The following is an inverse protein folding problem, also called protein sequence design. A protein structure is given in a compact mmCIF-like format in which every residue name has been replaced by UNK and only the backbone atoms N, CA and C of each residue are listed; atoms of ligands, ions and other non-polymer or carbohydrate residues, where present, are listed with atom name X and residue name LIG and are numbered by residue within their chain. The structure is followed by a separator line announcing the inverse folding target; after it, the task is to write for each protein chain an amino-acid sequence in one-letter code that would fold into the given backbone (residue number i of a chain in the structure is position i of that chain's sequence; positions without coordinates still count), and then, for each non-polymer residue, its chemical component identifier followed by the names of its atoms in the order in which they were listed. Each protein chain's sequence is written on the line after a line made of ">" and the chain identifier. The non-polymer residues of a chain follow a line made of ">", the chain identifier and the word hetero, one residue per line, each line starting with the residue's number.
data_IF_552608273698
#
_entry.id   IF_552608273698
#
_cell.length_a   1.000
_cell.length_b   1.000
_cell.length_c   1.000
_cell.angle_alpha   90.00
_cell.angle_beta   90.00
_cell.angle_gamma   90.00
#
_symmetry.space_group_name_H-M   'P 1'
#
loop_
_entity.id
_entity.type
_entity.pdbx_description
1 polymer ?
#
# COMPACT_ATOMS: atom_id res chain seq x y z
N UNK A 1 2.25 1.93 -55.96
CA UNK A 1 1.72 0.90 -54.40
C UNK A 1 2.49 1.47 -53.31
N UNK A 2 1.65 2.35 -52.74
CA UNK A 2 2.32 2.94 -50.97
C UNK A 2 0.91 2.46 -49.93
N UNK A 3 1.59 1.00 -49.36
CA UNK A 3 0.66 1.07 -48.72
C UNK A 3 1.10 -0.11 -47.67
N UNK A 4 2.59 0.25 -47.32
CA UNK A 4 3.26 -0.21 -46.63
C UNK A 4 3.22 0.50 -44.94
N UNK A 5 2.59 1.99 -44.94
CA UNK A 5 2.68 3.09 -43.96
C UNK A 5 2.02 2.92 -42.91
N UNK A 6 0.83 2.25 -42.50
CA UNK A 6 -0.38 2.30 -41.49
C UNK A 6 -0.25 1.19 -40.50
N UNK A 7 0.46 0.24 -40.62
CA UNK A 7 0.42 -1.32 -39.69
C UNK A 7 1.73 -0.58 -38.30
N UNK A 8 2.52 -0.16 -39.01
CA UNK A 8 3.41 0.08 -37.80
C UNK A 8 2.88 1.72 -36.36
N UNK A 9 2.17 2.43 -37.05
CA UNK A 9 1.50 3.15 -36.41
C UNK A 9 -0.12 2.44 -35.68
N UNK A 10 -0.66 1.50 -36.26
CA UNK A 10 -1.53 0.65 -35.73
C UNK A 10 -1.09 0.13 -34.27
N UNK A 11 -0.14 -0.56 -34.58
CA UNK A 11 0.42 -1.18 -33.07
C UNK A 11 1.10 -0.48 -31.92
N UNK A 12 1.01 1.27 -32.31
CA UNK A 12 1.26 1.43 -31.08
C UNK A 12 0.41 2.04 -30.35
N UNK A 13 -1.37 2.13 -31.12
CA UNK A 13 -2.62 2.54 -30.43
C UNK A 13 -3.34 1.99 -29.40
N UNK A 14 -2.44 0.29 -29.24
CA UNK A 14 -3.25 -0.28 -28.00
C UNK A 14 -2.22 -0.81 -26.93
N UNK A 15 -1.36 -0.11 -26.57
CA UNK A 15 -1.00 0.09 -24.79
C UNK A 15 -1.76 0.40 -23.85
N UNK A 16 -2.57 -0.41 -23.40
CA UNK A 16 -2.96 -0.52 -22.17
C UNK A 16 -2.03 0.50 -21.07
N UNK A 17 -2.21 1.43 -20.56
CA UNK A 17 -1.25 2.24 -19.83
C UNK A 17 -1.03 1.37 -18.50
N UNK A 18 0.02 0.73 -18.37
CA UNK A 18 0.02 0.09 -16.40
C UNK A 18 -0.54 1.53 -16.09
N UNK A 19 -1.26 0.85 -14.72
CA UNK A 19 -1.65 1.72 -13.40
C UNK A 19 -0.77 1.23 -12.22
N UNK A 20 -0.31 1.93 -11.69
CA UNK A 20 0.20 1.84 -10.25
C UNK A 20 -0.57 2.49 -9.21
N UNK A 21 -0.78 2.00 -8.04
CA UNK A 21 -1.28 3.10 -7.43
C UNK A 21 0.04 3.00 -6.01
N UNK A 22 -0.20 4.62 -5.81
CA UNK A 22 0.33 5.00 -4.73
C UNK A 22 -0.36 4.84 -3.37
N UNK A 23 0.52 4.41 -2.29
CA UNK A 23 0.00 3.93 -1.29
C UNK A 23 0.61 4.46 -0.02
N UNK A 24 -0.22 4.88 1.20
CA UNK A 24 0.43 5.69 1.95
C UNK A 24 -0.93 5.50 3.22
N UNK A 25 -0.37 5.29 4.55
CA UNK A 25 -1.14 5.28 5.83
C UNK A 25 -0.91 6.46 6.36
N UNK A 26 -1.93 6.96 6.71
CA UNK A 26 -2.50 8.30 7.52
C UNK A 26 -2.49 7.78 8.80
N UNK A 27 -2.14 8.51 10.25
CA UNK A 27 -2.12 8.20 11.23
C UNK A 27 -2.06 9.56 12.23
N UNK A 28 -2.83 9.25 13.13
CA UNK A 28 -3.89 10.08 14.36
C UNK A 28 -3.28 9.20 15.60
N UNK A 29 -3.48 10.29 16.47
CA UNK A 29 -3.47 9.93 18.21
C UNK A 29 -4.58 10.83 18.59
N UNK A 30 -5.18 10.04 19.71
CA UNK A 30 -5.96 10.83 20.68
C UNK A 30 -5.18 11.61 21.55
N UNK A 31 -6.12 13.00 21.36
CA UNK A 31 -4.97 13.82 22.33
C UNK A 31 -6.04 15.05 23.63
N UNK A 32 -6.05 14.52 24.64
CA UNK A 32 -6.74 14.59 25.50
C UNK A 32 -5.85 15.80 26.64
N UNK A 33 -5.81 17.00 25.62
CA UNK A 33 -4.93 18.14 26.37
C UNK A 33 -6.52 19.34 27.01
N UNK A 34 -7.84 18.62 26.40
CA UNK A 34 -9.17 19.02 26.61
C UNK A 34 -10.14 18.01 27.37
N UNK A 35 -11.04 18.59 28.19
CA UNK A 35 -12.01 17.59 28.28
C UNK A 35 -12.74 16.75 27.45
N UNK A 36 -13.04 16.82 26.09
CA UNK A 36 -13.17 16.01 24.71
C UNK A 36 -11.56 15.47 24.61
N UNK A 37 -11.74 14.35 24.00
CA UNK A 37 -10.37 13.58 23.32
C UNK A 37 -10.80 13.92 22.11
N UNK A 38 -9.86 14.65 21.08
CA UNK A 38 -9.40 14.93 19.78
C UNK A 38 -8.56 13.95 19.07
N UNK A 39 -8.57 13.60 18.29
CA UNK A 39 -8.24 13.30 17.09
C UNK A 39 -6.93 13.95 16.53
N UNK A 40 -5.65 14.25 16.38
CA UNK A 40 -5.05 15.09 16.07
C UNK A 40 -3.94 14.13 15.04
N UNK A 41 -2.83 14.90 14.33
CA UNK A 41 -1.91 14.32 13.49
C UNK A 41 -0.99 13.22 14.04
N UNK A 42 -0.54 12.22 13.99
CA UNK A 42 0.61 11.53 15.10
C UNK A 42 2.17 12.20 15.06
N UNK A 43 2.47 12.37 15.86
CA UNK A 43 3.66 12.74 16.33
C UNK A 43 4.64 12.31 15.77
N UNK A 44 5.71 13.51 15.41
CA UNK A 44 7.10 12.93 14.32
C UNK A 44 7.54 12.42 15.57
N UNK A 45 8.43 10.91 15.21
CA UNK A 45 9.45 10.33 15.87
C UNK A 45 9.99 9.36 14.91
N UNK A 46 11.46 9.92 14.77
CA UNK A 46 12.16 9.19 13.66
C UNK A 46 12.60 8.36 14.31
N UNK A 47 12.84 8.32 15.73
CA UNK A 47 13.40 6.58 16.64
C UNK A 47 12.80 5.60 16.39
N UNK A 48 11.56 5.93 16.50
CA UNK A 48 10.35 5.02 16.56
C UNK A 48 9.41 4.69 15.18
N UNK A 49 9.84 5.48 13.99
CA UNK A 49 9.27 5.24 12.78
C UNK A 49 7.52 5.67 12.89
N UNK A 50 7.40 6.88 13.78
CA UNK A 50 6.21 7.50 14.08
C UNK A 50 5.73 8.86 13.26
N UNK A 51 5.13 8.85 12.29
CA UNK A 51 4.55 10.30 11.84
C UNK A 51 3.41 10.04 10.92
N UNK A 52 2.69 11.29 10.93
CA UNK A 52 1.35 10.81 10.12
C UNK A 52 0.83 10.31 9.38
N UNK A 53 1.82 11.15 8.61
CA UNK A 53 2.23 9.59 6.87
C UNK A 53 3.31 8.82 6.94
N UNK A 54 3.05 7.52 6.08
CA UNK A 54 4.05 6.51 5.90
C UNK A 54 3.59 5.96 4.28
N UNK A 55 5.00 6.18 3.87
CA UNK A 55 4.84 5.58 2.66
C UNK A 55 4.47 3.95 2.38
N UNK A 56 3.99 3.11 2.15
CA UNK A 56 3.90 2.04 1.61
C UNK A 56 4.90 1.46 0.92
N UNK A 57 5.28 2.43 -0.09
CA UNK A 57 5.90 1.78 -1.36
C UNK A 57 7.67 2.34 -0.88
N UNK A 58 7.60 3.14 -0.28
CA UNK A 58 9.12 3.19 0.15
C UNK A 58 9.88 3.52 1.94
N UNK A 59 8.33 3.56 2.61
CA UNK A 59 8.83 3.37 3.88
C UNK A 59 9.19 5.12 4.63
N UNK A 60 9.29 5.68 3.59
CA UNK A 60 9.08 6.82 4.35
C UNK A 60 8.34 7.72 4.96
N UNK A 61 8.32 8.50 6.01
CA UNK A 61 8.00 8.67 7.03
C UNK A 61 7.42 10.49 7.49
N UNK A 62 6.51 11.22 7.45
CA UNK A 62 6.39 12.80 6.84
C UNK A 62 5.13 13.46 7.56
N UNK A 63 5.36 14.51 8.50
CA UNK A 63 4.14 15.44 8.74
C UNK A 63 2.59 15.69 7.98
N UNK A 64 3.53 15.60 6.26
CA UNK A 64 2.50 15.66 5.12
C UNK A 64 2.43 14.50 3.84
N UNK A 65 1.18 14.43 3.23
CA UNK A 65 1.54 13.57 2.31
C UNK A 65 2.57 13.57 1.03
N UNK A 66 3.03 14.98 0.79
CA UNK A 66 4.09 15.62 -0.11
C UNK A 66 5.58 14.95 0.52
N UNK A 67 5.33 14.48 1.94
CA UNK A 67 6.38 14.27 2.19
C UNK A 67 6.98 12.94 2.46
N UNK A 68 5.90 12.29 2.13
CA UNK A 68 6.65 10.30 1.86
C UNK A 68 6.18 10.08 0.58
N UNK A 69 5.68 10.62 -0.60
CA UNK A 69 5.80 10.65 -2.06
C UNK A 69 6.54 11.18 -3.12
N UNK A 70 7.60 10.21 -3.29
CA UNK A 70 8.63 10.98 -4.25
C UNK A 70 8.40 11.91 -5.02
N UNK A 71 9.27 13.12 -4.93
CA UNK A 71 8.97 14.46 -5.63
C UNK A 71 8.96 14.15 -6.93
N UNK A 72 9.90 13.58 -7.80
CA UNK A 72 9.97 13.10 -8.96
C UNK A 72 8.28 12.66 -10.01
N UNK A 73 7.46 11.99 -9.02
CA UNK A 73 6.09 11.50 -9.24
C UNK A 73 5.27 12.70 -9.12
N UNK A 74 5.57 13.73 -7.94
CA UNK A 74 4.77 14.38 -8.03
C UNK A 74 4.81 15.77 -8.80
N UNK A 75 5.83 15.86 -9.73
CA UNK A 75 6.49 16.85 -10.16
C UNK A 75 5.83 16.57 -11.68
N UNK A 76 5.21 15.13 -11.78
CA UNK A 76 4.38 14.88 -13.07
C UNK A 76 2.62 14.84 -12.91
N UNK A 77 2.18 16.16 -12.37
CA UNK A 77 0.59 15.66 -12.07
C UNK A 77 -0.19 15.36 -13.06
N UNK A 78 -0.02 15.59 -14.73
CA UNK A 78 -0.52 14.75 -15.54
C UNK A 78 -0.95 13.09 -15.92
N UNK A 79 -0.17 12.62 -15.02
CA UNK A 79 0.05 11.35 -15.30
C UNK A 79 -1.33 10.48 -13.52
N UNK A 80 -1.52 11.18 -12.34
CA UNK A 80 -2.36 10.80 -11.88
C UNK A 80 -3.70 10.97 -12.51
N UNK A 81 -4.06 9.89 -12.11
CA UNK A 81 -5.37 9.49 -12.87
C UNK A 81 -6.73 9.53 -11.74
N UNK A 82 -6.59 9.80 -10.43
CA UNK A 82 -7.18 9.99 -9.28
C UNK A 82 -6.98 11.20 -8.51
N UNK A 83 -7.72 11.55 -7.62
CA UNK A 83 -7.21 12.56 -6.66
C UNK A 83 -6.68 11.28 -5.17
N UNK A 84 -6.66 11.38 -3.91
CA UNK A 84 -6.68 10.63 -2.96
C UNK A 84 -7.57 9.74 -2.27
N UNK A 85 -8.11 8.53 -2.18
CA UNK A 85 -9.26 8.14 -1.54
C UNK A 85 -8.79 7.14 -0.80
N UNK A 86 -9.64 6.98 -0.22
CA UNK A 86 -9.90 6.18 1.08
C UNK A 86 -9.80 4.81 0.51
N UNK A 87 -9.12 3.70 1.05
CA UNK A 87 -8.85 2.44 0.77
C UNK A 87 -10.19 1.38 1.42
N UNK A 88 -11.01 1.11 0.53
CA UNK A 88 -11.92 0.82 1.14
C UNK A 88 -12.35 -1.25 1.53
N UNK A 89 -11.18 -1.71 0.75
CA UNK A 89 -10.68 -2.64 0.89
C UNK A 89 -10.04 -3.69 2.61
N UNK A 90 -9.80 -2.87 2.95
CA UNK A 90 -8.97 -3.11 4.67
C UNK A 90 -10.36 -3.33 5.71
N UNK A 91 -10.11 -4.71 6.05
CA UNK A 91 -10.79 -5.05 6.85
C UNK A 91 -10.91 -4.83 8.74
N UNK A 92 -11.50 -5.10 9.19
CA UNK A 92 -11.39 -4.45 10.85
C UNK A 92 -11.51 -2.66 10.86
N UNK A 93 -12.00 -2.07 10.09
CA UNK A 93 -12.10 -0.58 10.06
C UNK A 93 -13.75 -0.10 10.53
N UNK A 94 -13.82 1.12 10.48
CA UNK A 94 -14.88 1.99 10.97
C UNK A 94 -15.84 2.48 9.94
N UNK A 95 -16.76 3.27 9.39
CA UNK A 95 -17.22 4.13 8.93
C UNK A 95 -16.24 4.93 7.97
N UNK A 96 -15.68 5.26 8.07
CA UNK A 96 -14.38 6.65 7.40
C UNK A 96 -13.40 5.33 7.62
N UNK A 97 -13.03 4.47 8.04
CA UNK A 97 -12.50 3.52 7.36
C UNK A 97 -11.09 3.70 8.50
N UNK A 98 -11.12 3.89 9.49
CA UNK A 98 -10.09 4.21 10.47
C UNK A 98 -9.82 2.84 11.19
N UNK A 99 -8.81 2.22 11.05
CA UNK A 99 -8.37 1.14 12.24
C UNK A 99 -7.71 1.76 13.84
N UNK A 100 -8.28 1.05 14.64
CA UNK A 100 -7.90 1.51 15.85
C UNK A 100 -6.71 0.43 16.79
N UNK A 101 -6.06 1.01 17.47
CA UNK A 101 -5.11 0.31 18.56
C UNK A 101 -4.66 1.40 19.35
N UNK A 102 -3.90 0.58 20.46
CA UNK A 102 -3.99 0.81 21.64
C UNK A 102 -2.46 1.65 21.56
N UNK A 103 -1.87 1.02 20.43
CA UNK A 103 -0.36 1.79 20.28
C UNK A 103 0.24 1.77 18.54
N UNK A 104 1.18 2.53 18.29
CA UNK A 104 1.31 2.49 16.93
C UNK A 104 2.68 1.11 16.58
N UNK A 105 2.73 0.41 17.19
CA UNK A 105 3.18 -0.85 17.33
C UNK A 105 2.13 -2.08 17.03
N UNK A 106 1.25 -1.95 18.04
CA UNK A 106 0.09 -3.33 17.76
C UNK A 106 -0.62 -3.17 16.11
N UNK A 107 -0.25 -2.02 15.23
CA UNK A 107 -0.74 -1.95 13.93
C UNK A 107 0.07 -3.13 13.16
N UNK A 108 0.81 -3.60 13.13
CA UNK A 108 1.56 -5.13 12.32
C UNK A 108 1.08 -6.29 12.38
N UNK A 109 0.45 -5.94 14.02
CA UNK A 109 0.13 -7.33 14.78
C UNK A 109 -1.40 -7.68 14.24
N UNK A 110 -1.88 -6.88 13.66
CA UNK A 110 -3.52 -6.75 13.49
C UNK A 110 -3.75 -7.50 11.81
N UNK A 111 -2.67 -7.70 11.04
CA UNK A 111 -2.61 -8.01 9.81
C UNK A 111 -1.99 -9.46 9.51
N UNK A 112 -1.36 -10.31 10.58
CA UNK A 112 -1.24 -11.42 10.17
C UNK A 112 -2.69 -12.14 10.41
N UNK A 113 -2.08 -13.23 8.66
CA UNK A 113 -3.38 -13.83 7.94
C UNK A 113 -3.75 -14.84 9.18
N UNK A 114 -4.53 -14.92 9.51
CA UNK A 114 -4.71 -16.70 10.26
C UNK A 114 -4.98 -17.62 9.19
N UNK A 115 -3.87 -18.46 8.84
CA UNK A 115 -3.47 -19.54 8.65
C UNK A 115 -4.60 -20.10 9.37
N UNK A 116 -5.55 -20.75 8.73
CA UNK A 116 -6.08 -21.83 9.31
C UNK A 116 -5.42 -22.80 8.97
N UNK A 117 -4.48 -23.33 10.10
CA UNK A 117 -4.21 -24.55 10.27
C UNK A 117 -5.13 -25.65 10.65
N UNK A 118 -5.64 -26.39 9.99
CA UNK A 118 -6.29 -27.64 9.97
C UNK A 118 -5.19 -28.19 10.81
N UNK A 119 -5.79 -28.31 12.34
CA UNK A 119 -5.34 -29.06 13.15
C UNK A 119 -5.84 -30.32 13.31
N UNK A 120 -5.51 -31.37 12.99
CA UNK A 120 -5.78 -32.56 12.30
C UNK A 120 -6.61 -33.18 13.61
N UNK A 121 -7.50 -33.34 13.70
CA UNK A 121 -8.46 -34.49 14.58
C UNK A 121 -7.66 -35.50 15.02
N UNK A 122 -7.27 -35.47 16.66
CA UNK A 122 -6.46 -36.79 17.32
C UNK A 122 -7.63 -36.44 18.28
N UNK A 123 -8.62 -37.46 18.54
CA UNK A 123 -9.37 -37.52 19.64
C UNK A 123 -8.77 -38.05 21.11
N UNK A 124 -9.49 -37.63 21.87
CA UNK A 124 -9.18 -38.36 23.47
C UNK A 124 -9.91 -37.41 24.17
N UNK A 125 -11.05 -37.81 24.98
CA UNK A 125 -11.91 -38.01 25.95
C UNK A 125 -11.60 -36.40 26.67
N UNK A 126 -13.37 -36.51 26.88
CA UNK A 126 -13.95 -35.81 28.23
C UNK A 126 -13.53 -35.72 29.37
N UNK A 127 -13.41 -34.72 30.20
CA UNK A 127 -13.80 -34.71 31.56
C UNK A 127 -14.29 -33.26 32.06
N UNK A 128 -15.12 -33.16 32.60
CA UNK A 128 -15.84 -31.95 32.78
C UNK A 128 -14.78 -31.13 34.00
N UNK A 129 -14.80 -30.09 34.04
CA UNK A 129 -14.72 -29.35 35.58
C UNK A 129 -14.77 -27.88 35.30
N UNK A 130 -16.46 -27.54 35.17
CA UNK A 130 -16.52 -25.85 35.28
C UNK A 130 -15.78 -25.30 36.29
N UNK A 131 -14.84 -24.41 36.21
CA UNK A 131 -14.55 -23.23 37.10
C UNK A 131 -14.73 -21.99 36.06
N UNK A 132 -15.43 -21.22 36.30
CA UNK A 132 -15.78 -19.94 36.00
C UNK A 132 -14.62 -19.12 36.91
N UNK A 133 -13.67 -18.79 35.74
CA UNK A 133 -12.51 -17.48 35.89
C UNK A 133 -13.00 -16.29 35.35
N UNK A 134 -13.29 -15.38 36.24
CA UNK A 134 -13.38 -14.67 36.05
C UNK A 134 -12.60 -13.76 35.18
N UNK A 135 -13.16 -13.52 33.69
CA UNK A 135 -12.27 -12.52 33.02
C UNK A 135 -12.55 -11.05 33.57
N UNK A 136 -12.37 -10.47 34.74
CA UNK A 136 -12.21 -9.56 35.19
C UNK A 136 -10.81 -8.77 35.04
N UNK A 137 -10.40 -8.90 34.00
CA UNK A 137 -8.64 -7.89 33.70
C UNK A 137 -9.16 -7.66 31.82
N UNK A 138 -10.35 -7.63 31.43
CA UNK A 138 -10.08 -7.32 29.83
C UNK A 138 -10.94 -5.97 29.28
N UNK A 139 -11.02 -5.11 30.36
CA UNK A 139 -11.37 -3.77 30.12
C UNK A 139 -10.43 -2.93 30.24
N UNK A 140 -10.35 -1.94 28.86
CA UNK A 140 -9.95 -1.12 28.16
C UNK A 140 -8.15 -1.07 28.22
N UNK A 141 -8.02 -1.73 27.14
CA UNK A 141 -7.07 -0.78 26.33
C UNK A 141 -7.94 -0.13 25.53
N UNK A 142 -7.73 1.43 26.02
CA UNK A 142 -7.85 2.79 25.18
C UNK A 142 -7.07 2.85 24.06
N UNK A 143 -8.26 2.95 23.08
CA UNK A 143 -7.96 2.84 21.34
C UNK A 143 -7.07 4.64 20.99
N UNK A 144 -5.86 4.81 21.50
CA UNK A 144 -5.13 5.87 22.00
C UNK A 144 -4.41 5.83 20.23
N UNK A 145 -4.76 5.57 18.94
CA UNK A 145 -4.20 5.69 17.93
C UNK A 145 -4.99 5.00 16.73
N UNK A 146 -4.95 5.53 15.56
CA UNK A 146 -5.79 5.22 14.62
C UNK A 146 -4.91 5.68 13.64
N UNK A 147 -4.92 4.37 12.57
CA UNK A 147 -4.74 4.71 10.84
C UNK A 147 -5.73 4.63 9.82
N UNK A 148 -5.44 4.96 8.90
CA UNK A 148 -6.04 4.37 7.64
C UNK A 148 -5.21 4.82 6.14
N UNK A 149 -5.83 3.92 5.22
CA UNK A 149 -5.24 3.73 4.12
C UNK A 149 -5.85 4.75 3.06
N UNK A 150 -4.65 5.12 2.50
CA UNK A 150 -5.01 6.45 1.07
C UNK A 150 -4.21 5.71 -0.07
N UNK A 151 -5.07 5.64 -0.69
CA UNK A 151 -4.48 5.16 -2.44
C UNK A 151 -4.60 6.36 -3.55
N UNK A 152 -3.79 6.59 -4.08
CA UNK A 152 -4.00 7.41 -5.39
C UNK A 152 -3.43 6.78 -6.79
N UNK A 153 -4.16 6.76 -7.44
CA UNK A 153 -3.86 5.63 -8.96
C UNK A 153 -2.82 6.57 -9.50
N UNK A 154 -1.76 5.85 -10.53
CA UNK A 154 -1.05 6.99 -11.00
C UNK A 154 -1.17 5.85 -12.44
N UNK A 155 -0.89 6.94 -13.50
CA UNK A 155 0.20 6.07 -14.92
C UNK A 155 1.02 5.71 -14.80
N UNK A 156 1.80 4.91 -15.14
CA UNK A 156 2.99 4.94 -15.63
C UNK A 156 3.82 4.89 -16.41
N UNK A 157 4.86 5.88 -16.99
CA UNK A 157 5.56 5.88 -18.07
C UNK A 157 7.03 5.44 -18.15
N UNK A 158 7.48 5.50 -19.93
CA UNK A 158 8.82 5.29 -20.21
C UNK A 158 9.75 5.60 -18.30
N UNK A 159 9.78 6.94 -18.05
CA UNK A 159 10.40 7.85 -17.35
C UNK A 159 10.34 7.61 -16.33
N UNK A 160 9.19 6.66 -15.52
CA UNK A 160 8.97 6.18 -14.39
C UNK A 160 9.68 4.70 -13.85
N UNK A 161 10.65 4.29 -14.79
CA UNK A 161 11.25 3.02 -14.79
C UNK A 161 11.84 2.76 -13.56
N UNK A 162 13.02 3.53 -13.01
CA UNK A 162 13.66 3.58 -12.03
C UNK A 162 13.13 3.91 -10.72
N UNK A 163 12.39 4.65 -10.71
CA UNK A 163 11.29 4.67 -9.28
C UNK A 163 10.53 3.07 -9.00
N UNK A 164 9.88 2.61 -10.37
CA UNK A 164 9.16 1.65 -10.19
C UNK A 164 9.99 0.33 -10.43
N UNK A 165 11.68 0.11 -10.64
CA UNK A 165 12.38 -0.75 -10.28
C UNK A 165 12.85 -0.77 -8.38
N UNK A 166 12.77 0.53 -8.11
CA UNK A 166 13.16 0.83 -6.56
C UNK A 166 12.24 0.62 -5.75
N UNK A 167 10.60 0.40 -6.35
CA UNK A 167 9.44 0.10 -5.58
C UNK A 167 9.72 -1.40 -5.64
N UNK A 168 10.23 -2.55 -6.49
CA UNK A 168 9.98 -3.98 -6.64
C UNK A 168 11.25 -3.84 -5.76
N UNK A 169 12.46 -3.83 -5.71
CA UNK A 169 13.55 -4.00 -4.55
C UNK A 169 13.04 -3.90 -3.63
N UNK A 170 12.19 -2.58 -2.93
CA UNK A 170 11.60 -2.62 -1.52
C UNK A 170 10.32 -3.33 -0.72
N UNK A 171 9.77 -4.03 -2.18
CA UNK A 171 8.71 -4.61 -2.11
C UNK A 171 8.42 -6.00 -1.76
N UNK A 172 8.60 -7.06 -0.88
CA UNK A 172 7.45 -8.34 -0.99
C UNK A 172 6.01 -8.28 -1.69
N UNK A 173 5.50 -8.26 -2.74
CA UNK A 173 4.42 -8.10 -3.82
C UNK A 173 3.82 -9.18 -3.34
N UNK A 174 3.44 -9.88 -1.99
CA UNK A 174 2.73 -10.75 -1.52
C UNK A 174 1.20 -10.05 -1.60
N UNK A 175 0.90 -8.79 -1.29
CA UNK A 175 -0.82 -8.53 -1.51
C UNK A 175 -1.05 -7.93 -2.52
N UNK A 176 -0.51 -7.92 -3.78
CA UNK A 176 -0.94 -7.82 -5.35
C UNK A 176 -0.86 -8.43 -6.27
N UNK A 177 -1.01 -9.77 -6.16
CA UNK A 177 -1.06 -10.66 -7.25
C UNK A 177 -0.93 -10.19 -8.57
N UNK A 178 -2.40 -10.28 -8.83
CA UNK A 178 -2.67 -9.49 -10.01
C UNK A 178 -2.12 -8.45 -10.80
N UNK A 179 -1.56 -6.92 -9.62
CA UNK A 179 -1.18 -6.28 -10.26
C UNK A 179 0.69 -6.62 -10.79
N UNK A 180 1.09 -7.85 -9.90
CA UNK A 180 2.73 -8.19 -10.28
C UNK A 180 2.52 -8.80 -11.65
N UNK A 181 1.37 -9.52 -12.27
CA UNK A 181 1.64 -10.18 -13.75
C UNK A 181 1.74 -8.72 -14.63
N UNK A 182 0.62 -7.99 -14.53
CA UNK A 182 0.43 -6.36 -15.37
C UNK A 182 2.23 -5.61 -15.14
N UNK A 183 2.57 -5.52 -14.20
CA UNK A 183 3.70 -4.83 -13.61
C UNK A 183 4.86 -5.87 -14.57
N UNK A 184 5.39 -7.03 -14.59
CA UNK A 184 6.51 -7.62 -15.52
C UNK A 184 6.08 -7.50 -16.86
N UNK A 185 4.91 -8.06 -17.31
CA UNK A 185 4.27 -7.68 -18.37
C UNK A 185 5.23 -6.36 -19.22
N UNK A 186 4.55 -5.62 -18.24
CA UNK A 186 5.22 -3.75 -18.29
C UNK A 186 6.58 -3.77 -18.85
N UNK A 187 7.21 -4.01 -17.21
CA UNK A 187 8.61 -3.85 -17.69
C UNK A 187 9.08 -5.08 -18.54
N UNK A 188 9.01 -6.11 -19.41
CA UNK A 188 9.37 -6.80 -20.30
C UNK A 188 9.33 -6.34 -21.31
N UNK A 189 8.00 -5.12 -21.67
CA UNK A 189 8.10 -4.38 -22.61
C UNK A 189 8.61 -3.13 -23.00
N UNK A 190 8.71 -2.81 -21.87
CA UNK A 190 9.96 -1.28 -21.79
C UNK A 190 11.51 -1.72 -22.30
N UNK A 191 12.04 -3.37 -21.61
CA UNK A 191 12.99 -3.62 -21.47
C UNK A 191 13.21 -3.75 -23.37
N UNK A 192 11.92 -4.74 -23.52
CA UNK A 192 11.85 -5.20 -25.20
C UNK A 192 12.04 -3.54 -26.19
N UNK A 193 11.52 -2.65 -25.65
CA UNK A 193 11.45 -0.99 -26.47
C UNK A 193 12.62 -0.91 -26.47
N UNK A 194 13.86 -1.14 -25.15
CA UNK A 194 15.20 -0.27 -25.27
C UNK A 194 16.30 -1.42 -25.90
N UNK A 195 16.53 -2.16 -26.06
CA UNK A 195 16.38 -3.78 -26.56
C UNK A 195 16.17 -3.56 -28.16
N UNK A 196 15.63 -3.22 -28.83
CA UNK A 196 14.91 -2.92 -30.14
C UNK A 196 15.12 -1.56 -31.02
N UNK A 197 15.47 -0.79 -30.02
CA UNK A 197 16.15 0.77 -30.68
C UNK A 197 17.28 0.24 -30.56
N UNK A 198 18.23 -0.38 -29.92
CA UNK A 198 19.69 -0.50 -29.79
C UNK A 198 20.11 -1.37 -31.70
N UNK A 199 19.02 -1.89 -32.49
CA UNK A 199 19.37 -2.74 -33.49
C UNK A 199 18.95 -1.95 -34.21
N UNK A 200 18.59 -0.51 -34.49
CA UNK A 200 18.00 0.12 -35.73
C UNK A 200 19.23 1.54 -35.75
N UNK A 201 20.61 1.29 -35.13
CA UNK A 201 21.31 2.47 -35.38
C UNK A 201 22.85 1.62 -36.30
N UNK A 202 22.26 0.96 -37.31
CA UNK A 202 23.37 0.81 -38.35
C UNK A 202 22.76 0.24 -39.53
N UNK A 203 22.20 1.39 -39.97
CA UNK A 203 21.99 1.50 -41.73
C UNK A 203 22.56 2.41 -42.31
#
# INVERSE_FOLDING_TARGET
>A
MAARSSLSQQQQQQKTPAIVPEIVWERQRLDYSSDVGVWVPAEFDLVNRIAAYTSCNCGDIGQNIADVVPARLLNKPHLWISDWEVDYSLPHCDEERWVYASSHVDFGKLEEPHVHREEAVKGGELSRTAKKTERSDAMSQERVVRRRCLIRKRRIDGSDLSWFLELLDCRVLNELEEDRAQYEDFIAQICRQRAGISTNIVR
#
